data_IF_667752673078
#
_entry.id   IF_667752673078
#
_cell.length_a   1.000
_cell.length_b   1.000
_cell.length_c   1.000
_cell.angle_alpha   90.00
_cell.angle_beta   90.00
_cell.angle_gamma   90.00
#
_symmetry.space_group_name_H-M   'P 1'
#
loop_
_entity.id
_entity.type
_entity.pdbx_description
1 polymer ?
#
# COMPACT_ATOMS: atom_id res chain seq x y z
N UNK A 1 -5.92 7.44 -13.42
CA UNK A 1 -4.88 6.34 -12.34
C UNK A 1 -6.35 6.62 -11.60
N UNK A 2 -6.29 5.28 -11.22
CA UNK A 2 -7.90 4.52 -10.26
C UNK A 2 -6.89 4.42 -8.96
N UNK A 3 -7.31 5.39 -8.06
CA UNK A 3 -7.27 5.10 -6.73
C UNK A 3 -8.03 4.12 -6.08
N UNK A 4 -7.08 3.03 -4.90
CA UNK A 4 -7.72 2.16 -4.50
C UNK A 4 -7.51 2.27 -3.12
N UNK A 5 -8.93 2.33 -1.87
CA UNK A 5 -8.63 2.60 -0.84
C UNK A 5 -8.90 1.44 0.51
N UNK A 6 -8.20 2.19 1.51
CA UNK A 6 -8.47 0.75 2.55
C UNK A 6 -7.73 -0.18 2.43
N UNK A 7 -7.12 -0.78 4.06
CA UNK A 7 -6.28 -1.83 4.34
C UNK A 7 -6.94 -3.30 3.38
N UNK A 8 -7.71 -3.25 3.58
CA UNK A 8 -8.21 -4.89 3.24
C UNK A 8 -8.01 -4.70 1.62
N UNK A 9 -8.51 -3.84 1.19
CA UNK A 9 -8.22 -3.77 -0.79
C UNK A 9 -6.86 -3.88 -1.17
N UNK A 10 -6.01 -3.21 -0.13
CA UNK A 10 -4.50 -2.88 -0.41
C UNK A 10 -4.02 -4.60 -0.16
N UNK A 11 -4.33 -4.58 0.53
CA UNK A 11 -4.01 -6.77 0.32
C UNK A 11 -4.23 -7.40 0.05
N UNK A 12 -5.48 -7.20 -0.78
CA UNK A 12 -6.06 -7.99 -1.79
C UNK A 12 -5.64 -7.79 -3.01
N UNK A 13 -5.71 -6.70 -3.62
CA UNK A 13 -4.65 -6.60 -4.76
C UNK A 13 -3.28 -6.80 -3.98
N UNK A 14 -2.51 -6.61 -3.31
CA UNK A 14 -0.95 -7.26 -3.03
C UNK A 14 -0.84 -8.91 -3.53
N UNK A 15 -1.90 -9.06 -3.22
CA UNK A 15 -1.71 -10.55 -3.36
C UNK A 15 -2.00 -11.29 -4.66
N UNK A 16 -3.40 -10.67 -5.30
CA UNK A 16 -4.02 -11.46 -6.35
C UNK A 16 -3.81 -10.51 -7.49
N UNK A 17 -2.92 -9.14 -7.80
CA UNK A 17 -3.54 -8.19 -8.55
C UNK A 17 -1.80 -7.13 -8.91
N UNK A 18 -0.77 -7.45 -8.09
CA UNK A 18 -0.10 -7.14 -7.72
C UNK A 18 0.69 -6.05 -9.15
N UNK A 19 0.86 -7.09 -9.99
CA UNK A 19 1.49 -6.45 -11.49
C UNK A 19 0.60 -5.17 -11.76
N UNK A 20 -0.45 -5.17 -11.41
CA UNK A 20 -1.54 -3.95 -12.09
C UNK A 20 -1.13 -2.24 -10.68
N UNK A 21 -0.23 -3.11 -9.82
CA UNK A 21 -0.09 -1.70 -8.92
C UNK A 21 1.54 -1.01 -8.99
N UNK A 22 0.98 0.15 -9.37
CA UNK A 22 2.34 0.87 -9.74
C UNK A 22 3.13 1.36 -8.64
N UNK A 23 2.26 1.48 -7.49
CA UNK A 23 2.17 2.64 -6.10
C UNK A 23 1.54 1.85 -4.94
N UNK A 24 2.34 1.80 -4.21
CA UNK A 24 1.41 1.67 -2.45
C UNK A 24 1.78 2.78 -1.69
N UNK A 25 0.58 3.70 -1.17
CA UNK A 25 0.90 4.53 -0.28
C UNK A 25 0.42 4.32 1.03
N UNK A 26 1.26 4.44 1.79
CA UNK A 26 1.23 4.47 3.53
C UNK A 26 1.25 5.79 4.23
N UNK A 27 0.04 5.66 4.89
CA UNK A 27 -0.05 6.63 6.39
C UNK A 27 2.04 7.04 6.89
N UNK A 28 2.28 7.82 6.92
CA UNK A 28 3.83 7.84 7.54
C UNK A 28 3.52 7.74 8.49
N UNK A 29 2.67 8.50 9.39
CA UNK A 29 2.37 8.10 10.90
C UNK A 29 1.91 7.36 11.87
N UNK A 30 1.19 6.45 10.95
CA UNK A 30 0.20 4.88 11.59
C UNK A 30 1.28 3.72 11.95
N UNK A 31 1.49 3.61 12.92
CA UNK A 31 2.20 2.34 13.15
C UNK A 31 1.14 1.10 13.75
N UNK A 32 0.87 0.21 12.24
CA UNK A 32 -0.53 -0.80 12.58
C UNK A 32 0.53 -2.23 11.62
N UNK A 33 -0.04 -3.02 12.50
CA UNK A 33 0.87 -4.63 12.00
C UNK A 33 0.60 -4.54 10.52
N UNK A 34 -0.87 -4.63 9.99
CA UNK A 34 -1.22 -4.67 8.71
C UNK A 34 -0.02 -4.13 7.55
N UNK A 35 0.03 -2.73 7.70
CA UNK A 35 1.02 -1.78 7.06
C UNK A 35 2.24 -2.61 7.05
N UNK A 36 2.80 -3.31 7.82
CA UNK A 36 4.00 -3.77 7.53
C UNK A 36 3.70 -4.91 6.71
N UNK A 37 2.92 -5.83 6.89
CA UNK A 37 2.24 -6.66 6.05
C UNK A 37 2.51 -6.33 4.38
N UNK A 38 1.84 -5.39 3.88
CA UNK A 38 1.45 -3.94 3.33
C UNK A 38 2.55 -3.81 2.12
N UNK A 39 3.46 -3.34 3.40
CA UNK A 39 5.20 -3.13 2.80
C UNK A 39 5.89 -4.22 2.80
N UNK A 40 6.19 -5.71 3.02
CA UNK A 40 6.92 -6.75 3.08
C UNK A 40 6.44 -7.66 1.69
N UNK A 41 4.82 -7.06 1.27
CA UNK A 41 4.54 -8.03 0.09
C UNK A 41 4.93 -7.02 -1.23
N UNK A 42 5.04 -5.56 -0.81
CA UNK A 42 5.10 -4.45 -1.77
C UNK A 42 6.53 -4.79 -2.02
N UNK A 43 7.17 -4.62 -1.15
CA UNK A 43 8.83 -4.72 -1.04
C UNK A 43 9.15 -5.95 -2.15
N UNK A 44 8.26 -6.83 -1.92
CA UNK A 44 9.07 -8.58 -2.74
C UNK A 44 8.31 -8.40 -3.56
N UNK A 45 7.88 -7.87 -4.32
CA UNK A 45 6.98 -7.82 -5.57
C UNK A 45 8.15 -6.39 -6.28
N UNK A 46 8.72 -5.71 -5.45
CA UNK A 46 9.12 -4.55 -6.11
C UNK A 46 8.26 -3.35 -6.82
N UNK A 47 7.32 -3.20 -5.90
CA UNK A 47 6.37 -2.22 -6.47
C UNK A 47 6.96 -1.24 -5.30
N UNK A 48 6.55 0.18 -6.03
CA UNK A 48 7.09 1.51 -5.56
C UNK A 48 6.12 1.92 -4.07
N UNK A 49 6.65 2.20 -3.08
CA UNK A 49 6.25 2.03 -1.61
C UNK A 49 6.23 4.39 -1.35
N UNK A 50 5.13 4.57 -0.95
CA UNK A 50 5.53 6.05 -0.65
C UNK A 50 4.96 6.23 0.73
N UNK A 51 5.50 6.86 1.95
CA UNK A 51 4.55 7.32 2.74
C UNK A 51 4.81 8.87 3.04
N UNK A 52 3.43 8.77 3.62
CA UNK A 52 2.92 10.20 2.71
C UNK A 52 1.67 10.89 4.47
N UNK A 53 2.30 12.42 4.81
CA UNK A 53 1.03 12.31 5.56
C UNK A 53 -0.19 12.17 5.59
N UNK A 54 -1.05 12.00 6.67
CA UNK A 54 -2.92 11.31 6.47
C UNK A 54 -3.40 12.87 5.20
N UNK A 55 -2.91 13.97 5.44
CA UNK A 55 -3.69 15.09 5.11
C UNK A 55 -3.35 14.62 3.20
N UNK A 56 -2.63 13.90 2.48
CA UNK A 56 -1.98 13.65 1.28
C UNK A 56 -2.38 12.09 0.90
N UNK A 57 -3.36 11.37 1.51
CA UNK A 57 -3.78 10.56 1.55
C UNK A 57 -4.91 10.32 0.63
N UNK A 58 -5.99 11.40 1.11
CA UNK A 58 -6.84 11.52 0.23
C UNK A 58 -7.16 11.26 -1.34
#
# INVERSE_FOLDING_TARGET
>A
MQKHYGIHVAIAMLKNRADDIETVLLSAKRQDRRLREIEQIARSRRIKIKRLPNSDLA
#
